data_IF_128094127178
#
_entry.id   IF_128094127178
#
_cell.length_a   1.000
_cell.length_b   1.000
_cell.length_c   1.000
_cell.angle_alpha   90.00
_cell.angle_beta   90.00
_cell.angle_gamma   90.00
#
_symmetry.space_group_name_H-M   'P 1'
#
loop_
_entity.id
_entity.type
_entity.pdbx_description
1 polymer ?
#
# COMPACT_ATOMS: atom_id res chain seq x y z
N UNK A 1 -12.79 -10.71 10.51
CA UNK A 1 -11.46 -10.93 11.18
C UNK A 1 -11.30 -9.24 11.57
N UNK A 2 -11.50 -8.34 13.03
CA UNK A 2 -10.92 -7.13 12.32
C UNK A 2 -9.39 -6.81 11.94
N UNK A 3 -9.11 -5.64 11.71
CA UNK A 3 -7.43 -5.65 10.84
C UNK A 3 -6.46 -5.95 12.18
N UNK A 4 -6.72 -5.78 12.86
CA UNK A 4 -5.50 -6.09 14.00
C UNK A 4 -5.83 -7.96 14.50
N UNK A 5 -7.26 -8.39 13.99
CA UNK A 5 -6.71 -9.91 14.89
C UNK A 5 -5.81 -10.72 13.74
N UNK A 6 -5.90 -10.75 12.45
CA UNK A 6 -5.29 -11.24 11.65
C UNK A 6 -3.60 -11.42 11.65
N UNK A 7 -2.85 -10.62 12.66
CA UNK A 7 -1.57 -10.27 12.72
C UNK A 7 -0.89 -11.07 13.98
N UNK A 8 -1.62 -12.04 15.29
CA UNK A 8 -1.50 -12.21 16.33
C UNK A 8 -0.86 -13.83 15.91
N UNK A 9 -0.32 -14.09 14.81
CA UNK A 9 0.09 -15.25 14.61
C UNK A 9 0.80 -15.45 13.42
N UNK A 10 1.77 -13.94 13.10
CA UNK A 10 2.89 -13.67 12.17
C UNK A 10 3.90 -14.43 12.82
N UNK A 11 4.19 -15.56 12.83
CA UNK A 11 5.47 -16.41 13.15
C UNK A 11 6.89 -16.31 11.94
N UNK A 12 7.36 -15.47 12.46
CA UNK A 12 8.65 -15.07 11.26
C UNK A 12 8.92 -16.65 10.72
N UNK A 13 9.24 -16.39 9.42
CA UNK A 13 9.13 -17.82 8.38
C UNK A 13 10.63 -17.88 8.07
N UNK A 14 11.30 -16.65 8.51
CA UNK A 14 12.87 -16.25 7.77
C UNK A 14 13.45 -17.26 8.30
N UNK A 15 14.49 -18.79 7.79
CA UNK A 15 15.82 -19.11 8.25
C UNK A 15 16.72 -17.74 8.13
N UNK A 16 17.79 -17.92 8.57
CA UNK A 16 18.89 -17.19 8.49
C UNK A 16 18.89 -16.04 7.74
N UNK A 17 18.91 -14.94 7.26
CA UNK A 17 18.75 -13.99 6.37
C UNK A 17 20.14 -13.39 7.03
N UNK A 18 21.05 -13.56 6.22
CA UNK A 18 22.50 -12.11 5.67
C UNK A 18 21.94 -10.75 6.55
N UNK A 19 22.98 -10.59 7.35
CA UNK A 19 22.28 -9.25 8.11
C UNK A 19 22.54 -7.71 7.40
N UNK A 20 23.57 -8.18 6.60
CA UNK A 20 23.65 -6.89 5.53
C UNK A 20 22.47 -6.90 4.24
N UNK A 21 22.23 -7.74 3.96
CA UNK A 21 20.83 -8.10 2.91
C UNK A 21 19.56 -7.23 4.37
N UNK A 22 19.51 -7.94 5.33
CA UNK A 22 18.28 -6.97 6.30
C UNK A 22 18.33 -5.90 6.48
N UNK A 23 19.76 -5.03 6.95
CA UNK A 23 19.89 -3.86 6.65
C UNK A 23 19.46 -2.76 6.04
N UNK A 24 19.63 -3.59 4.39
CA UNK A 24 19.23 -2.55 3.45
C UNK A 24 17.47 -3.21 3.11
N UNK A 25 16.88 -4.21 3.39
CA UNK A 25 15.24 -4.32 3.86
C UNK A 25 15.00 -3.18 4.13
N UNK A 26 15.46 -2.91 5.39
CA UNK A 26 14.79 -2.18 6.58
C UNK A 26 15.36 -0.67 6.08
N UNK A 27 16.22 -0.62 5.45
CA UNK A 27 16.47 0.81 4.97
C UNK A 27 15.91 1.48 4.17
N UNK A 28 15.68 0.52 3.02
CA UNK A 28 14.22 0.29 2.04
C UNK A 28 13.23 0.97 2.47
N UNK A 29 12.73 0.26 3.11
CA UNK A 29 11.14 0.86 3.80
C UNK A 29 11.21 1.58 4.91
N UNK A 30 12.54 2.09 5.61
CA UNK A 30 12.33 3.30 6.59
C UNK A 30 12.97 4.31 5.48
N UNK A 31 13.44 4.50 4.57
CA UNK A 31 13.78 5.53 3.41
C UNK A 31 12.20 5.64 2.86
N UNK A 32 11.65 4.76 2.00
CA UNK A 32 10.51 5.08 1.40
C UNK A 32 9.48 5.97 2.54
N UNK A 33 9.25 5.70 3.93
CA UNK A 33 8.27 6.18 4.90
C UNK A 33 8.83 7.91 5.29
N UNK A 34 10.18 7.63 5.36
CA UNK A 34 10.77 9.25 5.92
C UNK A 34 11.21 9.95 5.11
N UNK A 35 11.37 9.52 3.37
CA UNK A 35 11.25 10.45 2.26
C UNK A 35 10.01 11.06 1.57
N UNK A 36 8.80 10.25 2.31
CA UNK A 36 7.39 10.50 2.38
C UNK A 36 7.34 11.84 3.35
N UNK A 37 7.32 11.59 4.89
CA UNK A 37 7.50 12.53 5.70
C UNK A 37 8.00 13.98 5.66
N UNK A 38 9.28 13.39 4.91
CA UNK A 38 9.89 14.64 4.54
C UNK A 38 9.70 15.49 3.21
N UNK A 39 9.08 14.88 2.47
CA UNK A 39 8.26 15.29 1.09
C UNK A 39 7.09 16.35 1.08
N UNK A 40 6.46 15.38 2.19
CA UNK A 40 5.11 16.08 2.67
C UNK A 40 4.87 17.66 2.66
N UNK A 41 5.47 17.89 3.66
CA UNK A 41 5.59 19.15 3.78
C UNK A 41 5.98 20.55 2.75
N UNK A 42 6.30 19.81 1.40
CA UNK A 42 7.00 20.38 0.62
C UNK A 42 5.89 21.13 -0.46
N UNK A 43 5.05 20.25 -0.69
CA UNK A 43 4.23 18.85 -1.42
C UNK A 43 3.20 20.32 -2.49
N UNK A 44 3.37 20.43 -3.05
CA UNK A 44 2.81 21.28 -4.67
C UNK A 44 3.36 22.48 -4.17
N UNK A 45 3.91 23.11 -3.21
CA UNK A 45 4.64 23.87 -3.32
C UNK A 45 6.26 24.36 -4.68
N UNK A 46 6.06 25.63 -5.16
CA UNK A 46 6.91 26.23 -6.68
C UNK A 46 8.31 25.81 -6.09
N UNK A 47 9.44 25.49 -7.24
CA UNK A 47 10.55 24.79 -6.89
C UNK A 47 11.80 26.20 -6.11
N UNK A 48 11.15 27.26 -6.67
CA UNK A 48 11.33 28.97 -6.08
C UNK A 48 11.87 28.80 -4.44
N UNK A 49 10.50 28.40 -3.93
CA UNK A 49 10.12 27.71 -2.67
C UNK A 49 10.94 27.10 -1.95
N UNK A 50 11.43 25.67 -2.57
CA UNK A 50 12.46 25.24 -2.16
C UNK A 50 13.82 25.96 -1.77
N UNK A 51 14.42 26.23 -3.12
CA UNK A 51 15.54 27.06 -2.95
C UNK A 51 15.67 28.03 -1.74
N UNK A 52 14.81 29.10 -1.54
CA UNK A 52 14.22 29.56 -0.54
C UNK A 52 14.51 29.02 1.09
N UNK A 53 13.78 27.75 1.19
CA UNK A 53 13.85 27.29 2.19
C UNK A 53 13.74 25.75 2.04
N UNK A 54 15.37 25.79 2.38
CA UNK A 54 15.47 24.25 2.29
C UNK A 54 15.02 23.33 3.23
N UNK A 55 14.43 22.14 2.65
CA UNK A 55 14.86 20.82 3.88
C UNK A 55 15.64 20.32 4.15
N UNK A 56 15.97 20.47 5.24
CA UNK A 56 17.06 20.05 5.99
C UNK A 56 16.69 18.90 7.18
N UNK A 57 15.48 18.83 7.54
CA UNK A 57 14.74 17.94 9.11
C UNK A 57 13.15 17.97 8.54
N UNK A 58 13.01 16.93 9.20
CA UNK A 58 11.53 16.29 9.39
C UNK A 58 10.89 18.20 9.64
N UNK A 59 9.74 18.40 9.58
CA UNK A 59 9.21 19.51 9.86
C UNK A 59 7.52 19.06 9.87
N UNK A 60 6.58 19.34 10.46
CA UNK A 60 5.10 19.57 10.19
C UNK A 60 4.33 20.74 9.58
N UNK A 61 3.12 20.93 9.08
CA UNK A 61 2.99 21.61 8.03
C UNK A 61 2.29 21.73 7.12
N UNK A 62 3.43 22.13 5.76
CA UNK A 62 2.65 21.73 4.54
C UNK A 62 1.23 21.59 4.25
N UNK A 63 0.70 21.49 2.83
CA UNK A 63 -0.66 21.30 2.53
C UNK A 63 -1.30 20.75 3.07
N UNK A 64 -1.62 19.89 3.72
CA UNK A 64 -2.29 19.44 5.02
C UNK A 64 -1.74 19.04 5.92
N UNK A 65 -1.71 20.33 6.70
CA UNK A 65 -1.18 20.63 8.50
C UNK A 65 -0.96 19.44 9.30
N UNK A 66 0.21 18.56 8.26
CA UNK A 66 0.90 17.36 9.26
C UNK A 66 1.66 18.15 10.35
N UNK A 67 1.24 16.74 11.73
CA UNK A 67 3.03 16.76 12.45
C UNK A 67 3.95 16.27 11.79
N UNK A 68 5.26 16.60 12.94
CA UNK A 68 6.52 16.74 12.19
C UNK A 68 6.43 14.87 12.28
N UNK A 69 7.01 14.17 11.25
CA UNK A 69 6.92 12.90 10.80
C UNK A 69 5.87 12.25 10.40
N UNK A 70 4.80 12.43 10.15
CA UNK A 70 3.66 12.15 9.56
C UNK A 70 3.75 11.62 8.19
N UNK A 71 3.74 11.11 7.36
CA UNK A 71 3.85 10.37 6.20
C UNK A 71 2.28 10.45 5.22
N UNK A 72 1.84 10.30 3.79
CA UNK A 72 1.15 10.62 3.25
C UNK A 72 0.82 8.81 2.36
N UNK A 73 -0.16 9.15 1.60
CA UNK A 73 -0.63 7.95 1.08
C UNK A 73 0.49 7.20 0.27
N UNK A 74 1.68 7.85 -0.38
CA UNK A 74 3.27 6.63 -0.58
C UNK A 74 3.59 5.95 0.54
N UNK A 75 3.39 6.50 2.11
CA UNK A 75 3.69 5.53 3.29
C UNK A 75 2.75 4.55 3.27
N UNK A 76 1.72 5.42 3.47
CA UNK A 76 0.01 4.81 4.02
C UNK A 76 -0.16 2.98 3.02
N UNK A 77 0.02 4.03 1.68
CA UNK A 77 0.15 2.30 0.66
C UNK A 77 1.19 1.17 1.25
N UNK A 78 2.34 2.15 0.72
CA UNK A 78 3.81 0.70 0.88
C UNK A 78 3.57 0.00 2.00
N UNK A 79 2.98 0.63 3.19
CA UNK A 79 2.54 -0.21 4.85
C UNK A 79 1.70 -1.55 4.47
N UNK A 80 0.34 -1.09 3.72
CA UNK A 80 -0.43 -1.77 3.26
C UNK A 80 0.02 -3.13 2.63
N UNK A 81 0.47 -2.80 1.41
CA UNK A 81 1.35 -3.85 0.46
C UNK A 81 2.05 -4.55 1.44
N UNK A 82 3.37 -4.28 2.36
CA UNK A 82 4.35 -5.23 2.98
C UNK A 82 3.20 -5.83 3.95
N UNK A 83 2.18 -5.45 4.24
CA UNK A 83 1.52 -6.39 5.49
C UNK A 83 0.74 -7.04 4.66
N UNK A 84 0.13 -6.68 3.65
CA UNK A 84 -0.50 -8.31 2.54
C UNK A 84 0.37 -9.21 2.46
N UNK A 85 1.59 -8.98 1.96
CA UNK A 85 2.76 -9.76 1.53
C UNK A 85 3.44 -10.67 2.94
N UNK A 86 3.37 -9.89 4.08
CA UNK A 86 3.74 -10.82 5.27
C UNK A 86 2.37 -11.74 5.88
N UNK A 87 1.20 -11.11 5.75
CA UNK A 87 0.44 -11.51 6.29
C UNK A 87 -0.47 -13.17 5.39
N UNK A 88 -0.32 -12.98 3.48
CA UNK A 88 -0.79 -14.27 2.98
C UNK A 88 0.77 -15.05 2.58
N UNK A 89 1.82 -14.30 3.25
CA UNK A 89 3.16 -15.30 2.89
C UNK A 89 3.61 -15.19 1.33
N UNK A 90 2.88 -14.21 0.67
CA UNK A 90 3.09 -13.92 -0.78
C UNK A 90 2.23 -13.04 -1.58
N UNK A 91 2.20 -13.59 -2.75
CA UNK A 91 1.36 -11.78 -3.33
C UNK A 91 -0.11 -12.32 -3.86
N UNK A 92 -1.40 -11.69 -2.83
CA UNK A 92 -2.35 -11.91 -3.01
C UNK A 92 -3.04 -10.33 -3.47
N UNK A 93 -3.47 -10.53 -5.21
CA UNK A 93 -3.90 -8.98 -5.02
C UNK A 93 -5.45 -8.19 -4.54
N UNK A 94 -5.88 -9.84 -4.31
CA UNK A 94 -7.53 -9.18 -3.55
C UNK A 94 -6.96 -9.14 -2.22
N UNK A 95 -6.13 -9.32 -1.77
CA UNK A 95 -5.74 -9.21 -0.37
C UNK A 95 -4.76 -7.40 -0.17
N UNK A 96 -4.46 -7.11 -1.01
CA UNK A 96 -3.56 -6.04 -1.50
C UNK A 96 -4.99 -4.52 -1.64
N UNK A 97 -5.65 -5.39 -2.15
CA UNK A 97 -6.96 -3.91 -2.46
C UNK A 97 -8.08 -4.07 -1.37
N UNK A 98 -8.31 -4.76 -0.37
CA UNK A 98 -8.46 -4.75 0.79
C UNK A 98 -7.89 -4.13 1.93
N UNK A 99 -6.70 -4.21 1.55
CA UNK A 99 -5.63 -3.54 2.50
C UNK A 99 -6.09 -1.92 2.00
N UNK A 100 -5.84 -1.68 0.65
CA UNK A 100 -5.49 0.18 0.15
C UNK A 100 -7.35 0.09 0.80
N UNK A 101 -8.57 -0.41 0.36
CA UNK A 101 -9.60 0.01 0.94
C UNK A 101 -10.00 0.14 2.47
N UNK A 102 -9.34 -0.76 3.39
CA UNK A 102 -9.26 -0.26 4.44
C UNK A 102 -8.95 1.22 4.77
N UNK A 103 -7.33 0.98 4.49
CA UNK A 103 -6.76 2.68 4.44
C UNK A 103 -7.91 3.36 3.82
N UNK A 104 -8.21 3.80 3.20
CA UNK A 104 -8.87 4.53 2.20
C UNK A 104 -10.48 4.66 2.90
N UNK A 105 -11.17 3.65 3.69
CA UNK A 105 -12.40 3.96 4.81
C UNK A 105 -12.11 3.94 5.94
N UNK A 106 -10.70 3.55 6.24
CA UNK A 106 -11.01 3.19 7.77
C UNK A 106 -9.28 3.85 8.24
N UNK A 107 -8.48 4.63 7.44
CA UNK A 107 -7.51 5.33 7.86
C UNK A 107 -5.89 4.08 8.51
N UNK A 108 -6.86 2.91 7.90
CA UNK A 108 -5.52 1.88 8.23
C UNK A 108 -4.23 1.95 7.88
N UNK A 109 -3.15 2.06 8.25
CA UNK A 109 -1.75 2.05 8.12
C UNK A 109 -1.59 3.52 7.65
N UNK A 110 -2.75 4.40 8.03
CA UNK A 110 -2.37 6.00 7.96
C UNK A 110 -1.51 6.40 9.54
N UNK A 111 -0.79 7.74 8.75
CA UNK A 111 -0.21 8.56 10.17
C UNK A 111 -0.60 9.41 11.08
N UNK A 112 -2.08 9.84 10.48
CA UNK A 112 -3.12 11.16 11.02
C UNK A 112 -4.17 9.59 11.81
N UNK A 113 -4.59 8.61 11.19
CA UNK A 113 -5.80 7.89 11.69
C UNK A 113 -7.09 7.64 10.81
N UNK A 114 -6.73 8.55 9.32
CA UNK A 114 -7.85 8.75 8.33
C UNK A 114 -7.08 8.48 6.85
N UNK A 115 -8.18 8.28 5.80
CA UNK A 115 -6.84 8.57 4.56
C UNK A 115 -7.23 10.15 3.94
N UNK A 116 -5.92 10.44 3.76
CA UNK A 116 -6.02 11.75 3.40
C UNK A 116 -4.60 11.32 2.18
N UNK A 117 -4.18 12.43 1.35
CA UNK A 117 -4.11 12.86 -0.33
C UNK A 117 -4.09 11.66 -1.53
N UNK A 118 -5.05 10.92 -1.07
CA UNK A 118 -5.03 9.84 -1.91
C UNK A 118 -5.41 10.23 -3.72
N UNK A 119 -4.71 10.09 -4.23
CA UNK A 119 -4.51 10.61 -5.67
C UNK A 119 -5.94 10.40 -6.15
N UNK A 120 -6.30 10.21 -7.50
CA UNK A 120 -7.72 10.40 -8.06
C UNK A 120 -7.92 8.96 -8.96
N UNK A 121 -6.52 8.40 -9.48
CA UNK A 121 -7.00 7.11 -9.93
C UNK A 121 -6.78 5.91 -9.18
N UNK A 122 -5.93 6.24 -7.93
CA UNK A 122 -6.37 5.33 -7.09
C UNK A 122 -7.68 5.00 -6.12
N UNK A 123 -7.93 6.45 -6.03
CA UNK A 123 -9.58 6.54 -5.26
C UNK A 123 -10.56 5.69 -6.48
N UNK A 124 -10.44 5.78 -7.40
CA UNK A 124 -11.11 5.37 -8.81
C UNK A 124 -11.00 3.93 -8.66
N UNK A 125 -9.73 3.43 -8.80
CA UNK A 125 -9.67 1.74 -8.77
C UNK A 125 -10.12 1.06 -7.00
N UNK A 126 -9.94 2.20 -6.25
CA UNK A 126 -10.62 1.35 -4.95
C UNK A 126 -12.25 1.15 -5.00
N UNK A 127 -12.77 2.62 -5.44
CA UNK A 127 -14.13 2.47 -5.82
C UNK A 127 -14.62 1.05 -6.33
N UNK A 128 -14.05 1.36 -7.82
CA UNK A 128 -14.17 0.32 -8.68
C UNK A 128 -14.37 -1.44 -7.83
N UNK A 129 -13.02 -1.89 -7.17
CA UNK A 129 -12.60 -2.69 -6.49
C UNK A 129 -14.31 -2.87 -5.80
N UNK A 130 -14.93 -2.13 -4.93
CA UNK A 130 -15.68 -2.10 -3.52
C UNK A 130 -17.28 -2.27 -4.41
N UNK A 131 -17.49 -1.38 -5.94
CA UNK A 131 -18.71 -1.87 -6.47
C UNK A 131 -18.43 -3.42 -7.26
N UNK A 132 -17.17 -3.72 -7.41
CA UNK A 132 -17.10 -5.34 -8.28
C UNK A 132 -17.64 -6.28 -6.65
N UNK A 133 -16.79 -5.73 -6.01
CA UNK A 133 -17.20 -6.72 -4.18
C UNK A 133 -18.61 -7.19 -4.09
N UNK A 134 -19.55 -5.60 -4.26
CA UNK A 134 -21.25 -5.57 -4.00
C UNK A 134 -22.01 -6.94 -5.49
N UNK A 135 -20.88 -6.69 -6.39
CA UNK A 135 -21.40 -7.23 -7.64
C UNK A 135 -21.33 -8.74 -7.58
N UNK A 136 -19.97 -9.08 -6.78
CA UNK A 136 -19.50 -10.44 -6.66
C UNK A 136 -20.67 -11.12 -6.16
N UNK A 137 -20.90 -10.50 -4.39
CA UNK A 137 -21.60 -11.24 -3.20
C UNK A 137 -22.85 -11.24 -3.69
N UNK A 138 -23.38 -10.14 -4.20
CA UNK A 138 -25.04 -10.42 -5.07
C UNK A 138 -24.82 -11.65 -5.87
N UNK A 139 -23.92 -11.96 -6.31
CA UNK A 139 -24.04 -13.13 -7.80
C UNK A 139 -23.36 -14.39 -6.88
N UNK A 140 -22.87 -14.46 -5.67
CA UNK A 140 -22.45 -16.04 -5.28
C UNK A 140 -23.25 -15.82 -3.62
N UNK A 141 -23.99 -14.58 -3.75
CA UNK A 141 -24.86 -15.07 -2.30
C UNK A 141 -24.29 -15.19 -1.22
N UNK A 142 -23.03 -14.09 -0.69
CA UNK A 142 -21.97 -13.98 0.07
C UNK A 142 -22.55 -12.65 0.93
N UNK A 143 -22.26 -12.95 2.17
CA UNK A 143 -22.53 -11.14 3.06
C UNK A 143 -21.41 -10.34 2.78
N UNK A 144 -21.48 -9.33 2.05
CA UNK A 144 -20.90 -7.88 1.68
C UNK A 144 -19.74 -8.47 2.79
N UNK A 145 -20.01 -8.49 3.77
CA UNK A 145 -18.86 -7.99 5.16
C UNK A 145 -17.90 -9.23 5.14
N UNK A 146 -18.17 -10.51 4.97
CA UNK A 146 -17.45 -11.51 4.48
C UNK A 146 -16.46 -11.36 3.41
N UNK A 147 -16.55 -10.35 2.30
CA UNK A 147 -15.93 -10.28 1.22
C UNK A 147 -14.67 -9.83 1.40
N UNK A 148 -13.69 -9.07 2.11
CA UNK A 148 -12.81 -8.52 3.13
C UNK A 148 -12.05 -9.78 3.41
N UNK A 149 -12.28 -10.86 4.15
CA UNK A 149 -11.84 -12.08 4.27
C UNK A 149 -12.20 -13.35 3.37
N UNK A 150 -12.60 -13.15 2.33
CA UNK A 150 -12.72 -14.04 0.96
C UNK A 150 -11.22 -14.58 1.28
N UNK A 151 -10.91 -16.12 1.00
CA UNK A 151 -10.06 -16.87 0.95
C UNK A 151 -9.69 -17.55 -0.03
N UNK A 152 -11.18 -18.71 -0.49
CA UNK A 152 -11.27 -19.36 -1.37
C UNK A 152 -11.16 -19.17 -3.02
N UNK A 153 -9.86 -19.83 -3.14
CA UNK A 153 -9.08 -18.95 -4.21
C UNK A 153 -9.88 -19.73 -5.33
N UNK A 154 -10.91 -20.51 -5.57
CA UNK A 154 -11.69 -20.94 -6.50
C UNK A 154 -12.54 -19.23 -6.83
N UNK A 155 -13.16 -19.29 -5.65
CA UNK A 155 -14.38 -17.86 -6.27
C UNK A 155 -13.32 -16.13 -6.44
N UNK A 156 -12.03 -16.48 -5.60
CA UNK A 156 -11.21 -15.71 -6.08
C UNK A 156 -10.92 -15.45 -7.63
N UNK A 157 -10.65 -16.76 -8.48
CA UNK A 157 -10.26 -16.19 -9.45
C UNK A 157 -11.66 -15.88 -10.59
N UNK A 158 -12.75 -15.93 -10.29
CA UNK A 158 -13.87 -15.36 -10.66
C UNK A 158 -13.92 -13.88 -10.37
N UNK A 159 -12.97 -13.16 -9.64
CA UNK A 159 -13.31 -11.98 -9.24
C UNK A 159 -12.03 -11.35 -10.17
N UNK A 160 -12.73 -10.42 -10.85
CA UNK A 160 -11.76 -9.27 -11.57
C UNK A 160 -11.59 -7.86 -10.71
N UNK A 161 -9.63 -8.47 -10.33
CA UNK A 161 -9.65 -7.88 -9.76
C UNK A 161 -8.83 -6.22 -9.78
N UNK A 162 -8.56 -6.43 -11.43
CA UNK A 162 -7.68 -5.63 -12.05
C UNK A 162 -8.01 -4.23 -12.65
N UNK A 163 -7.87 -3.05 -11.92
CA UNK A 163 -8.85 -1.73 -11.69
C UNK A 163 -7.94 -1.09 -12.75
N UNK A 164 -7.26 -1.18 -13.18
CA UNK A 164 -6.50 -0.57 -14.26
C UNK A 164 -7.31 0.10 -15.48
N UNK A 165 -7.07 1.68 -15.33
CA UNK A 165 -7.63 2.17 -16.36
C UNK A 165 -6.38 2.43 -17.98
N UNK A 166 -7.51 2.63 -19.03
CA UNK A 166 -5.94 3.32 -20.14
C UNK A 166 -5.96 4.99 -19.58
N UNK A 167 -4.34 5.03 -19.85
CA UNK A 167 -4.12 6.79 -19.50
C UNK A 167 -3.98 7.00 -18.15
N UNK A 168 -4.06 5.95 -17.02
CA UNK A 168 -3.61 6.47 -15.87
C UNK A 168 -1.58 6.16 -15.42
N UNK A 169 -1.26 7.28 -15.62
CA UNK A 169 0.16 7.14 -15.67
C UNK A 169 0.56 7.86 -14.79
N UNK A 170 -0.41 8.00 -13.60
CA UNK A 170 0.44 8.41 -11.97
C UNK A 170 1.36 7.73 -11.28
N UNK A 171 2.20 8.86 -10.63
CA UNK A 171 3.43 7.50 -9.48
C UNK A 171 2.54 6.74 -8.42
N UNK A 172 1.15 6.99 -8.46
CA UNK A 172 0.62 5.75 -7.33
C UNK A 172 1.01 4.31 -7.26
N UNK A 173 1.34 3.89 -8.09
CA UNK A 173 2.38 2.61 -8.60
C UNK A 173 3.17 2.28 -7.96
N UNK A 174 4.20 3.26 -8.03
CA UNK A 174 5.63 3.63 -7.92
C UNK A 174 5.90 3.76 -6.93
N UNK A 175 4.87 4.90 -6.24
CA UNK A 175 5.69 5.46 -4.51
C UNK A 175 5.34 4.54 -3.58
N UNK A 176 4.17 3.22 -4.17
CA UNK A 176 4.43 1.85 -2.85
C UNK A 176 5.05 0.51 -3.36
N UNK A 177 5.93 0.85 -3.88
CA UNK A 177 6.08 -0.36 -4.95
C UNK A 177 7.21 -1.16 -3.98
N UNK A 178 7.81 -0.77 -3.17
CA UNK A 178 9.25 -1.63 -2.49
C UNK A 178 9.28 -2.43 -1.35
N UNK A 179 7.90 -2.73 -0.97
CA UNK A 179 7.32 -4.19 -0.50
C UNK A 179 7.64 -5.45 -1.17
N UNK A 180 7.26 -5.13 -2.80
CA UNK A 180 7.72 -6.31 -3.43
C UNK A 180 8.41 -6.96 -3.70
N UNK A 181 9.73 -6.09 -4.36
CA UNK A 181 10.92 -6.53 -4.19
C UNK A 181 11.39 -7.10 -3.57
N UNK A 182 11.51 -6.48 -2.31
CA UNK A 182 11.90 -6.71 -1.41
C UNK A 182 11.82 -8.42 -0.75
N UNK A 183 10.36 -8.32 -0.72
CA UNK A 183 9.70 -9.74 -0.41
C UNK A 183 10.53 -10.89 -0.89
N UNK A 184 10.40 -10.03 -2.50
CA UNK A 184 10.51 -11.63 -2.83
C UNK A 184 12.09 -11.38 -3.88
N UNK A 185 12.97 -10.70 -2.86
CA UNK A 185 14.65 -10.50 -3.20
C UNK A 185 15.58 -11.56 -3.51
N UNK A 186 14.96 -13.05 -3.51
CA UNK A 186 15.28 -14.20 -3.31
C UNK A 186 15.40 -14.86 -4.31
N UNK A 187 14.13 -14.08 -5.04
CA UNK A 187 13.66 -14.24 -6.19
C UNK A 187 13.45 -13.36 -7.28
N UNK A 188 14.35 -12.94 -8.48
CA UNK A 188 14.44 -11.40 -9.27
C UNK A 188 13.25 -11.90 -10.08
N UNK A 189 12.74 -12.98 -10.59
CA UNK A 189 11.85 -13.24 -11.30
C UNK A 189 10.23 -13.27 -10.93
N UNK A 190 9.98 -13.82 -9.66
CA UNK A 190 8.99 -13.34 -9.06
C UNK A 190 8.68 -11.34 -8.59
N UNK A 191 9.98 -11.30 -8.11
CA UNK A 191 10.07 -9.55 -8.06
C UNK A 191 9.41 -8.88 -9.19
N UNK A 192 9.62 -8.75 -10.50
CA UNK A 192 9.67 -8.75 -11.46
C UNK A 192 7.67 -8.31 -12.07
N UNK A 193 7.68 -9.59 -11.87
CA UNK A 193 5.98 -10.20 -12.37
C UNK A 193 5.27 -9.63 -10.91
N UNK A 194 5.49 -10.17 -10.28
CA UNK A 194 4.37 -9.10 -8.97
C UNK A 194 4.66 -7.87 -8.75
N UNK A 195 5.78 -6.98 -9.46
CA UNK A 195 5.42 -5.81 -9.18
C UNK A 195 4.91 -5.28 -10.47
N UNK A 196 4.77 -5.82 -11.46
CA UNK A 196 4.25 -5.62 -12.91
C UNK A 196 2.51 -5.62 -11.93
N UNK A 197 2.27 -6.75 -11.67
CA UNK A 197 0.85 -7.24 -11.23
C UNK A 197 0.15 -6.23 -10.14
N UNK A 198 1.27 -6.15 -8.87
CA UNK A 198 0.79 -5.04 -8.40
C UNK A 198 0.36 -3.65 -8.85
N UNK A 199 0.35 -3.31 -9.94
CA UNK A 199 0.26 -1.78 -11.00
C UNK A 199 -0.82 -1.91 -11.32
N UNK A 200 -1.52 -3.30 -11.65
CA UNK A 200 -2.60 -3.33 -12.59
C UNK A 200 -4.14 -3.28 -11.97
#
# INVERSE_FOLDING_TARGET
MKPNECEDHLVDPRGNIDEHILKRIKGSMFGLVVGDALGAHVEFRPHSYLVANRVTDLQGGGTWGLDKGQFTDDGSMALCLANSLVARRGFEPYDQMVRYKWWFRHGYMSSTGSCFDIGESTRKAICQFEDRQKMFAEKNRIPLEELDFLSDAKLLKDFDIYCSSEGAAGNGVLMRLASVPLFFYRNPQLAIKYSGTSGQ
#
